data_IF_976075049828
#
_entry.id   IF_976075049828
#
_cell.length_a   1.000
_cell.length_b   1.000
_cell.length_c   1.000
_cell.angle_alpha   90.00
_cell.angle_beta   90.00
_cell.angle_gamma   90.00
#
_symmetry.space_group_name_H-M   'P 1'
#
loop_
_entity.id
_entity.type
_entity.pdbx_description
1 polymer ?
#
# COMPACT_ATOMS: atom_id res chain seq x y z
N UNK A 1 -29.72 1.37 -4.73
CA UNK A 1 -29.05 1.76 -4.30
C UNK A 1 -27.53 2.25 -4.82
N UNK A 2 -27.21 3.47 -5.05
CA UNK A 2 -26.00 3.32 -6.44
C UNK A 2 -25.04 4.37 -5.04
N UNK A 3 -24.03 4.06 -4.66
CA UNK A 3 -22.56 5.00 -3.64
C UNK A 3 -21.49 5.22 -4.37
N UNK A 4 -21.18 6.62 -4.52
CA UNK A 4 -19.96 7.35 -4.99
C UNK A 4 -19.26 7.40 -4.23
N UNK A 5 -17.94 7.16 -4.34
CA UNK A 5 -17.11 7.57 -2.84
C UNK A 5 -16.73 8.90 -3.44
N UNK A 6 -15.80 9.93 -2.74
CA UNK A 6 -15.32 11.04 -3.16
C UNK A 6 -14.10 11.50 -2.39
N UNK A 7 -13.63 10.55 -1.75
CA UNK A 7 -12.31 10.96 -1.38
C UNK A 7 -11.27 10.57 -2.14
N UNK A 8 -9.59 10.84 -1.79
CA UNK A 8 -9.04 10.99 -2.14
C UNK A 8 -8.03 10.21 -2.24
N UNK A 9 -6.86 9.73 -2.71
CA UNK A 9 -5.73 8.74 -2.62
C UNK A 9 -5.01 9.64 -1.04
N UNK A 10 -4.53 9.12 0.01
CA UNK A 10 -3.88 9.64 1.31
C UNK A 10 -1.87 8.67 0.74
N UNK A 11 -1.09 9.28 0.77
CA UNK A 11 0.28 8.42 1.28
C UNK A 11 0.15 7.41 2.07
N UNK A 12 0.77 6.50 1.67
CA UNK A 12 1.32 5.06 2.59
C UNK A 12 2.12 5.45 3.46
N UNK A 13 2.49 5.45 4.67
CA UNK A 13 3.13 5.21 5.67
C UNK A 13 4.59 3.83 6.15
N UNK A 14 5.02 3.70 5.73
CA UNK A 14 5.83 2.53 5.69
C UNK A 14 6.75 2.72 6.98
N UNK A 15 6.42 1.34 7.59
CA UNK A 15 7.75 0.55 8.56
C UNK A 15 8.07 -0.40 8.37
N UNK A 16 9.26 -0.43 8.04
CA UNK A 16 10.33 -1.82 8.41
C UNK A 16 10.87 -2.50 9.75
N UNK A 17 11.06 -3.66 9.71
CA UNK A 17 11.94 -4.52 10.69
C UNK A 17 13.30 -4.12 10.80
N UNK A 18 13.51 -3.22 9.52
CA UNK A 18 15.11 -3.09 9.50
C UNK A 18 15.67 -2.01 10.83
N UNK A 19 16.93 -1.50 11.03
CA UNK A 19 17.27 -0.66 12.14
C UNK A 19 17.55 0.68 11.40
N UNK A 20 17.28 1.62 12.11
CA UNK A 20 17.54 3.02 11.59
C UNK A 20 18.94 3.41 11.16
N UNK A 21 19.51 2.52 11.41
CA UNK A 21 21.54 2.77 10.84
C UNK A 21 21.53 1.09 11.44
N UNK A 22 22.62 0.35 10.38
CA UNK A 22 22.49 -0.59 10.54
C UNK A 22 23.63 -0.91 9.06
N UNK A 23 24.76 -1.72 9.33
CA UNK A 23 25.73 -1.92 8.79
C UNK A 23 25.23 -3.49 8.64
N UNK A 24 25.24 -3.99 7.05
CA UNK A 24 25.06 -5.08 6.79
C UNK A 24 25.93 -5.64 6.13
N UNK A 25 26.47 -7.13 6.42
CA UNK A 25 27.10 -7.69 5.52
C UNK A 25 26.66 -7.71 3.74
N UNK A 26 27.28 -7.56 2.70
CA UNK A 26 26.60 -7.46 1.56
C UNK A 26 26.47 -9.43 1.23
N UNK A 27 27.79 -9.89 1.28
CA UNK A 27 27.57 -10.94 0.63
C UNK A 27 27.65 -11.05 -1.17
N UNK A 28 27.54 -12.03 -1.63
CA UNK A 28 27.50 -11.91 -3.15
C UNK A 28 26.06 -11.64 -3.37
N UNK A 29 26.43 -10.80 -4.41
CA UNK A 29 25.56 -9.74 -5.13
C UNK A 29 25.79 -9.80 -7.12
N UNK A 30 24.70 -9.39 -7.46
CA UNK A 30 24.80 -9.29 -8.76
C UNK A 30 25.37 -8.04 -9.26
N UNK A 31 26.08 -8.14 -10.55
CA UNK A 31 26.90 -6.74 -10.84
C UNK A 31 25.55 -5.59 -11.21
N UNK A 32 24.51 -6.09 -11.90
CA UNK A 32 23.63 -4.93 -12.17
C UNK A 32 22.48 -4.77 -11.22
N UNK A 33 22.50 -5.51 -9.45
CA UNK A 33 21.65 -5.27 -8.45
C UNK A 33 22.95 -3.80 -7.85
N UNK A 34 24.42 -3.70 -7.92
CA UNK A 34 25.64 -3.32 -7.64
C UNK A 34 25.49 -1.80 -8.37
N UNK A 35 25.18 -2.10 -9.21
CA UNK A 35 25.19 -0.75 -10.25
C UNK A 35 24.30 -0.08 -10.10
N UNK A 36 23.02 -0.68 -9.90
CA UNK A 36 21.66 0.23 -10.06
C UNK A 36 21.48 0.58 -8.36
N UNK A 37 21.93 0.14 -7.38
CA UNK A 37 22.42 1.00 -6.02
C UNK A 37 23.44 1.94 -6.21
N UNK A 38 24.18 2.38 -6.77
CA UNK A 38 25.21 3.61 -6.57
C UNK A 38 24.99 4.70 -6.94
N UNK A 39 24.82 5.54 -6.00
CA UNK A 39 24.62 7.26 -6.19
C UNK A 39 25.77 7.13 -7.49
N UNK A 40 25.48 8.14 -8.49
CA UNK A 40 26.12 7.99 -9.80
C UNK A 40 26.55 9.21 -9.69
N UNK A 41 25.90 10.52 -9.11
CA UNK A 41 26.04 11.80 -8.67
C UNK A 41 26.92 12.28 -7.54
N UNK A 42 27.35 11.42 -6.85
CA UNK A 42 28.13 11.28 -5.72
C UNK A 42 29.85 11.35 -5.57
N UNK A 43 30.29 12.18 -4.87
CA UNK A 43 31.87 12.50 -5.24
C UNK A 43 32.43 10.90 -4.26
N UNK A 44 33.50 10.58 -4.79
CA UNK A 44 34.20 9.15 -4.23
C UNK A 44 35.08 9.94 -3.26
N UNK A 45 34.80 9.78 -2.23
CA UNK A 45 36.59 9.92 -1.53
C UNK A 45 37.48 9.62 -1.42
N UNK A 46 38.56 10.24 -2.36
CA UNK A 46 39.95 9.89 -2.86
C UNK A 46 40.17 9.78 -3.82
N UNK A 47 39.09 10.41 -4.74
CA UNK A 47 39.04 11.33 -6.18
C UNK A 47 39.67 12.45 -6.60
N UNK A 48 39.99 12.75 -7.86
CA UNK A 48 39.84 13.58 -8.74
C UNK A 48 39.02 14.89 -8.40
N UNK A 49 39.30 16.13 -8.11
CA UNK A 49 37.66 16.97 -8.50
C UNK A 49 36.83 16.97 -9.25
N UNK A 50 35.83 16.72 -9.42
CA UNK A 50 35.08 16.10 -10.41
C UNK A 50 34.84 15.13 -10.89
N UNK A 51 35.56 14.32 -10.60
CA UNK A 51 35.10 13.04 -10.86
C UNK A 51 33.82 12.13 -10.11
N UNK A 52 32.87 11.04 -10.90
CA UNK A 52 32.05 11.04 -9.99
C UNK A 52 32.26 9.66 -9.63
N UNK A 53 31.19 8.84 -8.66
CA UNK A 53 31.74 7.55 -8.36
C UNK A 53 31.41 6.42 -9.95
N UNK A 54 30.17 7.16 -10.83
CA UNK A 54 30.38 6.75 -12.34
C UNK A 54 31.30 6.54 -12.90
N UNK A 55 32.25 7.34 -13.10
CA UNK A 55 32.89 7.91 -14.15
C UNK A 55 34.25 6.77 -13.43
N UNK A 56 34.11 5.88 -12.53
CA UNK A 56 35.25 5.05 -12.06
C UNK A 56 34.75 3.83 -11.93
N UNK A 57 33.39 3.70 -11.22
CA UNK A 57 32.82 2.22 -10.86
C UNK A 57 32.34 1.55 -12.04
N UNK A 58 31.38 2.35 -12.86
CA UNK A 58 30.72 1.78 -14.03
C UNK A 58 31.87 1.40 -15.18
N UNK A 59 33.10 2.11 -15.82
CA UNK A 59 34.04 1.10 -16.86
C UNK A 59 34.44 -0.41 -16.10
N UNK A 60 34.49 -0.35 -14.67
CA UNK A 60 34.94 -1.01 -13.96
C UNK A 60 34.07 -2.49 -13.87
N UNK A 61 32.99 -2.35 -13.69
CA UNK A 61 32.12 -3.16 -13.39
C UNK A 61 31.29 -3.56 -15.14
N UNK A 62 31.44 -3.01 -16.31
CA UNK A 62 31.00 -3.22 -16.94
C UNK A 62 32.21 -3.60 -17.88
N UNK A 63 33.20 -3.37 -17.61
CA UNK A 63 34.17 -4.90 -18.06
C UNK A 63 33.97 -6.06 -17.49
N UNK A 64 33.47 -5.88 -16.21
CA UNK A 64 33.40 -7.40 -15.50
C UNK A 64 31.97 -8.11 -16.32
N UNK A 65 31.34 -7.22 -16.15
CA UNK A 65 29.94 -7.63 -17.51
C UNK A 65 30.21 -8.27 -18.69
N UNK A 66 31.26 -8.14 -19.52
CA UNK A 66 31.88 -7.62 -20.61
C UNK A 66 32.72 -9.09 -20.46
N UNK A 67 32.97 -9.36 -19.94
CA UNK A 67 34.27 -10.53 -19.92
C UNK A 67 34.54 -11.30 -18.69
N UNK A 68 33.53 -11.35 -17.92
CA UNK A 68 32.79 -12.54 -16.99
C UNK A 68 33.79 -13.29 -16.54
N UNK A 69 34.69 -13.98 -17.47
CA UNK A 69 35.72 -15.55 -17.28
C UNK A 69 36.92 -15.33 -16.99
N UNK A 70 37.37 -14.25 -17.11
CA UNK A 70 38.76 -13.82 -16.21
C UNK A 70 38.49 -13.09 -15.32
N UNK A 71 37.29 -12.38 -15.09
CA UNK A 71 37.14 -12.24 -13.40
C UNK A 71 36.88 -13.29 -12.85
N UNK A 72 35.93 -14.36 -12.91
CA UNK A 72 35.84 -15.57 -12.06
C UNK A 72 37.10 -16.20 -12.43
N UNK A 73 38.52 -16.36 -13.34
CA UNK A 73 39.31 -16.92 -13.09
C UNK A 73 40.38 -16.62 -11.96
N UNK A 74 40.27 -14.96 -11.88
CA UNK A 74 40.91 -14.50 -10.62
C UNK A 74 40.13 -14.46 -9.37
N UNK A 75 38.97 -15.05 -9.19
CA UNK A 75 38.13 -15.12 -8.55
C UNK A 75 37.82 -14.15 -7.63
N UNK A 76 37.22 -12.92 -8.26
CA UNK A 76 36.36 -11.90 -8.34
C UNK A 76 34.88 -12.13 -8.63
N UNK A 77 34.71 -13.01 -9.28
CA UNK A 77 33.24 -13.58 -9.79
C UNK A 77 32.77 -14.97 -9.25
N UNK A 78 31.74 -15.09 -9.03
CA UNK A 78 31.31 -16.67 -8.65
C UNK A 78 30.93 -17.10 -9.92
N UNK A 79 30.52 -18.37 -10.19
CA UNK A 79 30.07 -19.67 -11.27
C UNK A 79 28.75 -18.74 -12.11
N UNK A 80 28.25 -17.92 -11.07
CA UNK A 80 26.74 -17.42 -12.01
C UNK A 80 27.38 -16.11 -11.92
N UNK A 81 28.64 -15.50 -12.69
CA UNK A 81 28.90 -14.10 -12.73
C UNK A 81 28.64 -12.73 -11.48
N UNK A 82 28.63 -13.04 -10.28
CA UNK A 82 28.21 -12.31 -9.25
C UNK A 82 29.29 -12.39 -8.40
N UNK A 83 29.79 -10.87 -8.37
CA UNK A 83 30.64 -10.35 -7.14
C UNK A 83 30.56 -11.20 -6.02
N UNK A 84 31.44 -11.73 -5.39
CA UNK A 84 31.91 -12.49 -4.20
C UNK A 84 31.62 -11.81 -3.35
N UNK A 85 31.60 -12.21 -2.28
CA UNK A 85 31.51 -11.63 -0.04
C UNK A 85 33.07 -11.40 -0.16
N UNK A 86 33.75 -11.25 -0.58
CA UNK A 86 35.08 -11.32 -0.36
C UNK A 86 35.57 -9.87 -0.84
N UNK A 87 34.78 -9.44 -2.07
CA UNK A 87 34.70 -8.38 -2.69
C UNK A 87 33.73 -6.97 -2.30
N UNK A 88 32.41 -7.65 -1.96
CA UNK A 88 31.38 -6.51 -2.15
C UNK A 88 31.19 -6.39 -0.37
N UNK A 89 31.71 -6.58 0.54
CA UNK A 89 32.18 -6.15 1.79
C UNK A 89 30.60 -5.95 2.42
N UNK A 90 30.74 -4.68 3.09
CA UNK A 90 29.66 -4.26 4.00
C UNK A 90 28.66 -2.42 3.48
N UNK A 91 27.69 -2.78 4.10
CA UNK A 91 26.90 -1.14 3.57
C UNK A 91 26.30 -1.12 4.89
N UNK A 92 26.23 0.21 5.21
CA UNK A 92 25.63 1.01 5.77
C UNK A 92 24.34 1.24 5.24
N UNK A 93 23.26 1.15 5.59
CA UNK A 93 21.35 1.62 5.05
C UNK A 93 21.03 2.11 5.95
N UNK A 94 20.53 3.15 5.24
CA UNK A 94 19.81 4.25 6.27
C UNK A 94 18.06 4.36 5.11
N UNK A 95 17.35 4.90 6.29
CA UNK A 95 15.98 5.51 5.33
C UNK A 95 15.28 4.56 5.00
N UNK A 96 15.56 3.16 5.22
CA UNK A 96 14.50 2.08 5.30
C UNK A 96 13.84 1.42 6.42
N UNK A 97 13.82 2.31 7.69
CA UNK A 97 13.34 2.02 8.96
C UNK A 97 12.01 2.47 9.11
N UNK A 98 11.35 3.51 8.66
CA UNK A 98 10.34 4.04 8.06
C UNK A 98 10.47 5.40 7.00
N UNK A 99 9.23 5.55 6.46
CA UNK A 99 9.11 6.81 5.02
C UNK A 99 7.52 6.86 4.98
N UNK A 100 7.23 7.33 4.29
CA UNK A 100 5.89 7.90 3.59
C UNK A 100 6.37 8.04 2.07
N UNK A 101 5.38 7.16 1.54
CA UNK A 101 5.25 7.13 -0.12
C UNK A 101 4.61 8.43 -0.68
N UNK A 102 4.80 9.60 -1.02
CA UNK A 102 3.94 10.55 -1.80
C UNK A 102 3.63 9.94 -2.89
N UNK A 103 2.29 10.79 -3.35
CA UNK A 103 1.71 10.41 -4.70
C UNK A 103 1.14 8.88 -4.72
N UNK A 104 1.41 8.61 -3.70
CA UNK A 104 0.53 6.98 -3.65
C UNK A 104 -0.85 7.10 -2.64
N UNK A 105 -1.58 5.70 -2.96
CA UNK A 105 -3.01 5.55 -1.84
C UNK A 105 -3.72 4.56 -2.31
N UNK A 106 -5.29 4.58 -2.11
CA UNK A 106 -6.30 4.15 -2.18
C UNK A 106 -7.56 4.65 -2.26
N UNK A 107 -8.40 4.40 -3.46
CA UNK A 107 -9.55 5.29 -4.19
C UNK A 107 -10.72 3.92 -3.60
N UNK A 108 -11.79 3.93 -3.71
CA UNK A 108 -12.60 3.35 -3.67
C UNK A 108 -13.50 3.47 -5.09
N UNK A 109 -14.05 2.23 -5.63
CA UNK A 109 -14.88 2.32 -6.61
C UNK A 109 -16.23 2.73 -6.26
N UNK A 110 -17.03 2.69 -7.31
CA UNK A 110 -18.52 3.34 -7.35
C UNK A 110 -19.41 1.88 -6.92
N UNK A 111 -20.44 1.80 -6.57
CA UNK A 111 -21.09 0.37 -6.43
C UNK A 111 -22.23 0.67 -6.50
N UNK A 112 -22.79 -0.53 -7.06
CA UNK A 112 -24.41 -0.63 -7.27
C UNK A 112 -24.75 -1.93 -5.61
N UNK A 113 -25.89 -1.39 -5.05
CA UNK A 113 -26.31 -2.41 -3.75
C UNK A 113 -27.85 -2.43 -3.81
N UNK A 114 -28.51 -3.19 -3.34
CA UNK A 114 -30.06 -3.19 -2.72
C UNK A 114 -29.77 -2.94 -1.47
N UNK A 115 -30.55 -1.70 -1.22
CA UNK A 115 -30.67 -0.89 0.09
C UNK A 115 -32.15 -1.06 0.48
N UNK A 116 -32.50 -1.32 2.18
CA UNK A 116 -33.99 -1.14 2.89
C UNK A 116 -33.81 0.16 3.59
N UNK A 117 -34.89 0.73 3.31
CA UNK A 117 -34.93 1.25 4.43
C UNK A 117 -36.18 1.71 5.57
N UNK A 118 -35.82 1.41 6.72
CA UNK A 118 -37.09 1.04 7.49
C UNK A 118 -37.22 2.27 8.25
N UNK A 119 -38.54 2.92 8.60
CA UNK A 119 -38.84 4.65 8.88
C UNK A 119 -39.99 3.77 10.10
N UNK A 120 -39.76 4.45 10.88
CA UNK A 120 -40.68 4.91 12.42
C UNK A 120 -41.11 6.06 12.27
N UNK A 121 -42.42 6.15 12.49
CA UNK A 121 -42.84 7.94 12.32
C UNK A 121 -43.39 7.95 13.82
N UNK A 122 -42.59 9.40 14.54
CA UNK A 122 -43.15 9.21 15.56
C UNK A 122 -44.12 10.68 16.00
N UNK A 123 -44.25 11.11 14.36
CA UNK A 123 -45.37 12.08 14.43
C UNK A 123 -45.71 12.30 13.00
N UNK A 124 -46.32 12.95 12.41
CA UNK A 124 -46.42 13.39 11.06
C UNK A 124 -45.66 13.15 10.16
N UNK A 125 -44.40 14.22 10.73
CA UNK A 125 -43.55 15.12 10.48
C UNK A 125 -42.00 14.53 10.75
N UNK A 126 -42.09 13.78 11.88
CA UNK A 126 -40.50 13.32 12.54
C UNK A 126 -40.95 11.36 12.46
N UNK A 127 -39.42 10.99 12.04
CA UNK A 127 -38.98 9.38 12.12
C UNK A 127 -38.01 9.05 12.28
N UNK A 128 -37.87 8.38 12.76
CA UNK A 128 -36.76 7.30 12.87
C UNK A 128 -36.49 6.35 12.14
N UNK A 129 -35.29 7.01 10.85
CA UNK A 129 -34.84 6.42 9.65
C UNK A 129 -33.62 5.20 10.16
N UNK A 130 -33.78 3.95 10.03
CA UNK A 130 -32.55 2.68 9.52
C UNK A 130 -32.53 2.24 8.20
N UNK A 131 -30.95 2.91 7.66
CA UNK A 131 -30.86 2.03 6.31
C UNK A 131 -29.66 0.93 6.38
N UNK A 132 -30.16 0.00 5.92
CA UNK A 132 -29.11 -1.36 5.78
C UNK A 132 -29.69 -1.78 3.77
N UNK A 133 -29.18 -2.78 4.13
CA UNK A 133 -29.00 -3.71 2.74
C UNK A 133 -28.02 -4.46 2.44
N UNK A 134 -28.02 -5.42 1.45
CA UNK A 134 -26.46 -6.22 1.09
C UNK A 134 -25.19 -5.38 1.20
N UNK A 135 -24.42 -5.82 1.64
CA UNK A 135 -23.07 -5.17 1.93
C UNK A 135 -22.26 -5.49 0.81
N UNK A 136 -22.30 -4.44 -0.09
CA UNK A 136 -21.47 -4.83 -1.43
C UNK A 136 -20.18 -5.02 -1.79
N UNK A 137 -19.37 -6.08 -2.80
CA UNK A 137 -18.49 -5.42 -2.67
C UNK A 137 -17.29 -4.92 -3.67
N UNK A 138 -16.62 -4.33 -2.96
CA UNK A 138 -16.22 -3.01 -3.45
C UNK A 138 -14.82 -3.12 -3.56
N UNK A 139 -14.40 -2.70 -5.28
CA UNK A 139 -13.57 -2.56 -5.65
C UNK A 139 -12.61 -1.47 -5.36
N UNK A 140 -11.63 -1.26 -4.98
CA UNK A 140 -10.30 -0.64 -4.47
C UNK A 140 -9.38 -0.56 -5.44
N UNK A 141 -9.29 0.89 -6.07
CA UNK A 141 -8.06 1.15 -7.07
C UNK A 141 -6.76 1.89 -6.41
N UNK A 142 -5.84 1.39 -6.94
CA UNK A 142 -4.31 2.00 -6.46
C UNK A 142 -4.14 2.79 -7.16
N UNK A 143 -2.94 3.61 -6.64
CA UNK A 143 -2.20 4.47 -6.50
C UNK A 143 -1.24 5.04 -7.31
N UNK A 144 -0.44 5.20 -7.70
CA UNK A 144 0.99 5.82 -7.90
C UNK A 144 1.70 3.90 -7.62
N UNK A 145 3.12 4.47 -7.41
CA UNK A 145 4.06 3.62 -7.12
C UNK A 145 4.81 3.71 -5.75
N UNK A 146 5.01 2.13 -4.82
CA UNK A 146 5.34 2.14 -3.88
C UNK A 146 7.02 2.22 -3.99
N UNK A 147 7.94 2.88 -3.58
CA UNK A 147 9.29 2.95 -3.48
C UNK A 147 10.14 3.12 -2.62
N UNK A 148 10.03 1.76 -2.35
CA UNK A 148 11.90 1.91 -0.95
C UNK A 148 12.84 2.85 -1.50
N UNK A 149 13.18 3.79 -0.14
CA UNK A 149 14.24 4.69 -0.32
C UNK A 149 15.69 3.97 -0.12
N UNK A 150 15.95 3.40 -0.56
CA UNK A 150 17.45 3.18 -0.04
C UNK A 150 18.74 4.21 -0.29
N UNK A 151 19.26 4.17 0.84
CA UNK A 151 20.51 4.73 0.76
C UNK A 151 21.62 4.99 2.03
N UNK A 152 22.62 4.98 1.38
CA UNK A 152 23.96 4.17 1.96
C UNK A 152 25.24 4.16 2.61
N UNK A 153 26.33 3.98 2.56
CA UNK A 153 27.79 3.61 1.89
C UNK A 153 28.29 2.23 2.09
N UNK A 154 28.32 1.72 0.90
CA UNK A 154 29.13 0.85 1.01
C UNK A 154 30.40 0.88 0.93
N UNK A 155 31.20 -0.14 2.36
CA UNK A 155 32.46 -0.30 2.35
C UNK A 155 33.08 -1.39 2.04
N UNK A 156 33.73 -0.94 1.50
CA UNK A 156 34.46 -2.04 0.45
C UNK A 156 35.78 -3.09 1.40
N UNK A 157 36.06 -4.35 1.29
CA UNK A 157 37.08 -4.63 2.32
C UNK A 157 38.14 -4.26 1.49
N UNK A 158 39.28 -4.23 2.45
CA UNK A 158 41.04 -4.44 1.97
C UNK A 158 41.46 -5.54 0.98
N UNK A 159 40.76 -6.49 0.86
CA UNK A 159 41.24 -7.38 -0.46
C UNK A 159 40.40 -6.71 -1.91
N UNK A 160 39.52 -5.98 -2.11
CA UNK A 160 39.07 -5.62 -2.69
C UNK A 160 39.34 -5.35 -4.19
N UNK A 161 39.37 -5.46 -5.02
CA UNK A 161 39.73 -4.71 -6.61
C UNK A 161 39.77 -3.77 -6.70
N UNK A 162 38.87 -2.70 -6.25
CA UNK A 162 38.65 -1.59 -6.08
C UNK A 162 39.42 -0.97 -5.19
N UNK A 163 39.62 -1.38 -4.12
CA UNK A 163 41.29 -0.55 -3.18
C UNK A 163 42.23 -0.48 -4.64
N UNK A 164 42.22 -0.75 -5.20
CA UNK A 164 43.87 -0.35 -5.95
C UNK A 164 43.50 0.79 -6.83
N UNK A 165 42.41 1.11 -6.95
CA UNK A 165 41.96 2.42 -7.31
C UNK A 165 41.85 3.41 -6.53
N UNK A 166 42.00 2.71 -4.95
CA UNK A 166 42.22 4.22 -4.06
C UNK A 166 40.91 4.24 -3.39
N UNK A 167 39.61 3.46 -3.96
CA UNK A 167 38.06 3.25 -3.49
C UNK A 167 37.96 2.39 -2.41
N UNK A 168 37.38 2.95 -1.17
CA UNK A 168 37.48 2.44 -0.18
C UNK A 168 36.02 2.35 0.28
N UNK A 169 35.38 3.00 -0.14
CA UNK A 169 33.98 3.48 0.10
C UNK A 169 32.84 4.04 -0.94
N UNK A 170 31.48 4.27 -0.99
CA UNK A 170 30.86 4.63 -2.09
C UNK A 170 29.72 4.75 -1.55
N UNK A 171 28.86 6.07 -2.15
CA UNK A 171 27.42 6.17 -1.71
C UNK A 171 26.25 5.73 -2.63
N UNK A 172 25.30 5.02 -1.54
CA UNK A 172 24.36 4.47 -2.57
C UNK A 172 22.97 5.11 -2.28
N UNK A 173 22.68 5.43 -3.78
CA UNK A 173 20.92 6.11 -3.46
C UNK A 173 20.65 5.83 -4.35
N UNK A 174 19.44 4.56 -4.13
CA UNK A 174 18.59 4.10 -5.29
C UNK A 174 16.50 3.63 -4.62
N UNK A 175 15.84 4.32 -5.74
CA UNK A 175 14.43 3.86 -5.35
C UNK A 175 14.24 2.94 -5.61
N UNK A 176 13.61 2.16 -5.11
CA UNK A 176 13.73 0.49 -4.74
C UNK A 176 12.08 0.36 -5.62
N UNK A 177 11.53 0.46 -6.82
CA UNK A 177 10.23 0.08 -6.78
C UNK A 177 9.61 -1.51 -6.07
N UNK A 178 8.65 -1.41 -5.28
CA UNK A 178 8.37 -2.49 -4.31
C UNK A 178 7.16 -2.49 -5.36
N UNK A 179 6.32 -2.04 -5.42
CA UNK A 179 4.48 -2.15 -6.34
C UNK A 179 3.99 -1.54 -7.03
N UNK A 180 3.40 -1.31 -8.26
CA UNK A 180 2.77 -0.57 -8.67
C UNK A 180 1.38 -0.52 -8.99
N UNK A 181 0.66 0.43 -7.96
CA UNK A 181 -0.65 0.18 -7.47
C UNK A 181 -1.62 0.28 -8.57
N UNK A 182 -1.08 1.74 -9.27
CA UNK A 182 -1.72 2.38 -10.25
C UNK A 182 -1.46 1.30 -11.76
N UNK A 183 -0.78 0.50 -12.12
CA UNK A 183 -0.57 -0.43 -13.02
C UNK A 183 -1.90 -1.42 -13.40
N UNK A 184 -2.14 -1.97 -12.12
CA UNK A 184 -3.43 -2.72 -11.92
C UNK A 184 -4.87 -2.53 -11.92
N UNK A 185 -5.98 -2.89 -12.63
CA UNK A 185 -7.50 -2.51 -12.55
C UNK A 185 -7.85 -1.90 -11.48
N UNK A 186 -7.43 -2.89 -9.86
CA UNK A 186 -7.38 -3.02 -8.99
C UNK A 186 -6.57 -3.43 -7.87
N UNK A 187 -6.27 -2.72 -6.83
CA UNK A 187 -5.33 -3.06 -6.02
C UNK A 187 -5.74 -3.68 -4.92
N UNK A 188 -7.20 -4.19 -4.54
CA UNK A 188 -7.96 -4.59 -3.89
C UNK A 188 -9.17 -4.99 -3.69
N UNK A 189 -9.98 -5.98 -3.79
CA UNK A 189 -11.58 -5.51 -2.85
C UNK A 189 -12.22 -5.98 -1.52
N UNK A 190 -13.23 -4.92 -0.73
CA UNK A 190 -13.69 -5.76 0.26
C UNK A 190 -14.94 -5.33 0.36
N UNK A 191 -15.94 -6.06 1.42
CA UNK A 191 -17.17 -5.96 1.20
C UNK A 191 -17.40 -4.77 2.71
N UNK A 192 -18.45 -3.80 1.99
CA UNK A 192 -18.75 -2.99 2.47
C UNK A 192 -20.12 -2.99 3.72
N UNK A 193 -19.80 -2.82 5.18
CA UNK A 193 -20.95 -2.74 5.55
C UNK A 193 -21.27 -1.48 6.56
N UNK A 194 -22.39 -0.73 5.46
CA UNK A 194 -22.19 0.63 6.45
C UNK A 194 -23.88 0.97 6.55
N UNK A 195 -24.54 -0.01 7.74
CA UNK A 195 -25.72 0.30 8.18
C UNK A 195 -25.74 2.13 8.58
N UNK A 196 -26.85 2.86 8.69
CA UNK A 196 -26.90 4.17 9.30
C UNK A 196 -28.53 4.05 9.70
N UNK A 197 -28.21 4.98 10.81
CA UNK A 197 -29.72 6.15 11.90
C UNK A 197 -29.95 6.90 11.73
N UNK A 198 -30.74 7.51 11.08
CA UNK A 198 -31.10 8.82 11.18
C UNK A 198 -32.66 9.65 11.68
N UNK A 199 -32.58 10.75 12.19
CA UNK A 199 -33.87 11.21 12.34
C UNK A 199 -33.82 12.38 10.94
N UNK A 200 -35.08 12.17 10.61
CA UNK A 200 -35.79 12.50 9.31
C UNK A 200 -37.30 13.31 9.48
N UNK A 201 -37.10 14.67 9.13
CA UNK A 201 -37.97 15.43 8.94
C UNK A 201 -38.71 15.71 7.49
N UNK A 202 -39.74 14.96 7.63
CA UNK A 202 -40.95 15.09 6.56
C UNK A 202 -41.67 16.36 6.14
N UNK A 203 -41.92 16.98 5.42
CA UNK A 203 -42.33 18.50 4.88
C UNK A 203 -43.52 17.68 4.80
N UNK A 204 -44.80 18.50 4.54
CA UNK A 204 -46.46 18.11 4.58
C UNK A 204 -46.66 17.36 5.62
N UNK A 205 -48.03 16.52 5.39
CA UNK A 205 -49.22 15.78 5.74
C UNK A 205 -49.00 14.82 4.87
N UNK A 206 -49.33 13.21 5.37
CA UNK A 206 -49.17 12.39 4.81
C UNK A 206 -51.19 12.09 4.60
N UNK A 207 -51.56 11.36 3.50
CA UNK A 207 -52.54 11.33 2.86
C UNK A 207 -53.45 12.78 2.32
N UNK A 208 -52.48 14.43 2.57
CA UNK A 208 -52.95 15.20 1.88
C UNK A 208 -51.80 15.99 0.89
N UNK A 209 -50.65 15.49 0.98
CA UNK A 209 -49.90 15.80 -0.18
C UNK A 209 -49.01 14.86 -0.53
N UNK A 210 -49.19 14.73 -2.17
CA UNK A 210 -48.87 13.69 -2.63
C UNK A 210 -46.78 13.54 -2.62
N UNK A 211 -46.83 14.80 -2.91
CA UNK A 211 -45.39 14.81 -3.17
C UNK A 211 -44.53 15.44 -1.56
N UNK A 212 -43.97 14.98 -0.89
CA UNK A 212 -43.50 15.32 0.47
C UNK A 212 -42.02 15.17 0.34
N UNK A 213 -41.26 16.46 0.05
CA UNK A 213 -39.65 16.34 0.76
C UNK A 213 -39.34 15.98 1.93
N UNK A 214 -38.19 15.93 2.45
CA UNK A 214 -37.58 15.91 3.60
C UNK A 214 -36.05 15.81 3.49
N UNK A 215 -35.29 15.80 4.77
CA UNK A 215 -34.38 16.01 4.85
C UNK A 215 -33.75 15.17 6.74
N UNK A 216 -32.99 14.68 6.53
CA UNK A 216 -32.47 13.74 7.91
C UNK A 216 -31.01 14.05 8.12
N UNK A 217 -30.81 13.93 9.63
CA UNK A 217 -29.08 13.70 9.87
C UNK A 217 -29.14 12.94 10.71
N UNK A 218 -27.78 12.23 10.86
CA UNK A 218 -27.80 10.94 11.36
C UNK A 218 -26.02 10.29 11.62
N UNK A 219 -25.84 9.41 11.93
CA UNK A 219 -24.86 8.65 11.97
C UNK A 219 -24.76 7.44 11.39
N UNK A 220 -23.37 6.50 10.42
CA UNK A 220 -23.29 5.68 9.92
C UNK A 220 -22.22 4.61 10.54
N UNK A 221 -22.14 3.66 10.47
CA UNK A 221 -21.04 2.59 11.36
C UNK A 221 -20.43 2.13 10.12
N UNK A 222 -19.56 2.38 9.72
CA UNK A 222 -18.78 1.40 8.63
C UNK A 222 -17.86 0.50 8.85
N UNK A 223 -17.61 -0.55 8.41
CA UNK A 223 -17.26 -1.96 8.87
C UNK A 223 -16.72 -2.85 7.13
N UNK A 224 -15.70 -2.74 7.53
CA UNK A 224 -15.05 -3.42 5.75
C UNK A 224 -14.25 -4.86 6.38
N UNK A 225 -14.38 -6.17 5.72
CA UNK A 225 -14.46 -7.41 5.69
C UNK A 225 -13.95 -8.32 4.23
N UNK A 226 -13.40 -9.42 4.51
CA UNK A 226 -13.27 -10.30 3.21
C UNK A 226 -12.36 -8.93 2.28
N UNK A 227 -11.33 -8.52 2.85
CA UNK A 227 -10.28 -7.91 2.16
C UNK A 227 -9.83 -8.91 1.51
N UNK A 228 -9.69 -8.29 0.03
CA UNK A 228 -8.58 -9.47 -0.86
C UNK A 228 -7.37 -8.65 -1.64
N UNK A 229 -5.99 -8.69 -1.55
CA UNK A 229 -5.65 -8.03 -2.26
C UNK A 229 -5.39 -8.36 -3.93
N UNK A 230 -4.69 -7.62 -4.69
CA UNK A 230 -4.16 -8.07 -5.81
C UNK A 230 -3.35 -9.19 -5.73
N UNK A 231 -3.44 -10.38 -6.54
CA UNK A 231 -1.81 -11.31 -6.20
C UNK A 231 -0.88 -10.55 -6.38
N UNK A 232 -0.72 -9.93 -8.09
CA UNK A 232 0.45 -9.44 -8.22
C UNK A 232 0.95 -8.71 -7.15
N UNK A 233 0.49 -7.63 -6.34
CA UNK A 233 0.37 -6.35 -5.15
C UNK A 233 1.15 -8.03 -3.78
N UNK A 234 0.48 -8.67 -3.85
CA UNK A 234 0.75 -9.48 -3.02
C UNK A 234 1.87 -10.48 -2.69
N UNK A 235 2.07 -10.88 -4.08
CA UNK A 235 3.60 -11.51 -4.35
C UNK A 235 4.90 -10.23 -4.56
N UNK A 236 4.31 -8.90 -5.03
CA UNK A 236 5.75 -8.18 -4.77
C UNK A 236 5.75 -8.23 -3.20
N UNK A 237 4.89 -7.57 -2.28
CA UNK A 237 4.77 -7.63 -1.27
C UNK A 237 5.48 -8.52 -0.10
N UNK A 238 5.32 -9.66 -0.64
CA UNK A 238 6.19 -10.75 -0.05
C UNK A 238 7.78 -11.21 -0.53
N UNK A 239 8.00 -10.55 -2.24
CA UNK A 239 9.47 -9.83 -2.29
C UNK A 239 10.23 -9.40 -1.41
N UNK A 240 9.32 -8.30 -1.30
CA UNK A 240 9.88 -7.15 -0.44
C UNK A 240 9.80 -7.86 1.66
N UNK A 241 9.02 -8.62 2.17
CA UNK A 241 9.59 -9.07 3.13
C UNK A 241 10.44 -10.53 2.86
N UNK A 242 11.15 -10.71 2.21
CA UNK A 242 12.11 -11.48 1.65
C UNK A 242 13.46 -10.57 1.66
N UNK A 243 13.16 -9.46 0.96
CA UNK A 243 14.14 -8.60 1.11
C UNK A 243 14.74 -7.92 2.43
N UNK A 244 13.51 -8.03 3.06
CA UNK A 244 14.01 -7.22 4.65
C UNK A 244 14.54 -8.10 5.69
N UNK A 245 13.96 -9.48 5.01
CA UNK A 245 14.40 -10.84 6.34
C UNK A 245 16.07 -10.80 5.96
N UNK A 246 16.82 -11.08 4.29
CA UNK A 246 17.69 -11.20 3.90
C UNK A 246 18.25 -10.46 4.18
N UNK A 247 18.06 -8.87 4.75
CA UNK A 247 18.91 -7.71 5.21
C UNK A 247 19.26 -8.14 6.96
N UNK A 248 18.17 -8.74 7.63
CA UNK A 248 18.34 -8.95 9.10
C UNK A 248 19.32 -10.20 9.05
N UNK A 249 19.56 -11.31 7.96
CA UNK A 249 20.17 -12.16 8.19
C UNK A 249 21.28 -11.88 7.85
N UNK A 250 21.96 -10.72 7.31
CA UNK A 250 23.15 -10.37 6.72
C UNK A 250 23.36 -10.35 5.52
N UNK A 251 22.45 -10.65 4.60
CA UNK A 251 22.51 -11.20 3.18
C UNK A 251 22.65 -10.05 2.15
N UNK A 252 22.37 -8.94 2.29
CA UNK A 252 22.20 -7.36 1.87
C UNK A 252 22.10 -7.29 0.33
N UNK A 253 23.37 -8.38 -0.34
CA UNK A 253 23.65 -8.13 -2.05
C UNK A 253 22.15 -9.79 -2.60
N UNK A 254 21.83 -10.46 -1.58
CA UNK A 254 20.48 -11.10 -1.50
C UNK A 254 19.79 -10.65 -1.73
N UNK A 255 19.63 -9.41 -0.87
CA UNK A 255 18.09 -8.85 -0.52
C UNK A 255 17.95 -7.71 -1.55
N UNK A 256 19.15 -7.31 -2.28
CA UNK A 256 18.97 -6.64 -3.60
C UNK A 256 18.59 -6.86 -4.82
N UNK A 257 19.09 -8.24 -5.06
CA UNK A 257 19.11 -9.40 -5.91
C UNK A 257 17.32 -9.82 -5.54
N UNK A 258 16.66 -9.37 -5.06
CA UNK A 258 15.20 -10.04 -4.63
C UNK A 258 15.67 -11.78 -4.37
N UNK A 259 16.50 -12.20 -3.75
CA UNK A 259 16.47 -13.84 -3.81
C UNK A 259 15.24 -14.13 -2.85
N UNK A 260 14.55 -14.98 -2.79
CA UNK A 260 14.28 -16.22 -1.38
C UNK A 260 15.10 -16.01 -0.47
N UNK A 261 14.56 -15.27 0.76
CA UNK A 261 15.28 -16.10 1.74
C UNK A 261 15.13 -17.28 2.57
N UNK A 262 15.98 -17.65 3.13
CA UNK A 262 16.08 -19.24 3.89
C UNK A 262 16.20 -19.14 5.10
N UNK A 263 16.11 -20.32 5.76
CA UNK A 263 16.94 -20.18 7.10
C UNK A 263 17.75 -21.15 7.27
N UNK A 264 18.33 -21.64 8.36
CA UNK A 264 19.57 -21.85 8.48
C UNK A 264 19.54 -23.24 8.12
N UNK A 265 18.63 -24.40 7.77
CA UNK A 265 18.79 -25.59 7.34
C UNK A 265 18.91 -25.34 5.72
N UNK A 266 18.26 -24.35 5.02
CA UNK A 266 18.52 -24.01 3.53
C UNK A 266 16.72 -23.51 3.39
N UNK A 267 15.72 -23.95 3.79
CA UNK A 267 14.35 -24.31 3.78
C UNK A 267 13.68 -22.75 3.97
N UNK A 268 12.88 -22.12 2.47
CA UNK A 268 12.79 -21.41 2.23
C UNK A 268 11.61 -20.34 3.42
N UNK A 269 11.76 -19.18 4.01
CA UNK A 269 10.82 -18.41 4.65
C UNK A 269 9.08 -18.35 3.97
N UNK A 270 8.55 -18.26 4.83
CA UNK A 270 7.26 -17.80 4.48
C UNK A 270 6.40 -16.62 4.35
N UNK A 271 6.56 -15.81 3.72
CA UNK A 271 6.20 -14.17 3.71
C UNK A 271 4.58 -14.46 3.68
N UNK A 272 3.96 -14.07 4.58
CA UNK A 272 2.40 -13.89 4.89
C UNK A 272 2.16 -12.32 4.50
N UNK A 273 1.16 -12.24 3.74
CA UNK A 273 0.53 -10.31 3.77
C UNK A 273 -0.94 -10.39 3.97
N UNK A 274 -1.25 -9.74 5.49
CA UNK A 274 -2.51 -9.26 6.20
C UNK A 274 -2.65 -7.95 5.94
N UNK A 275 -4.02 -8.01 5.74
CA UNK A 275 -4.72 -6.97 5.54
C UNK A 275 -5.86 -6.37 6.34
N UNK A 276 -5.68 -5.09 7.13
CA UNK A 276 -6.83 -4.88 7.89
C UNK A 276 -7.51 -3.59 7.83
N UNK A 277 -8.56 -3.19 8.31
CA UNK A 277 -9.05 -1.88 8.21
C UNK A 277 -9.73 -1.78 9.21
N UNK A 278 -9.25 -0.18 9.92
CA UNK A 278 -10.05 0.06 11.28
C UNK A 278 -11.78 0.22 10.96
N UNK A 279 -12.50 0.15 12.11
CA UNK A 279 -14.30 0.30 11.96
C UNK A 279 -14.29 2.35 11.78
N UNK A 280 -15.08 2.78 11.23
CA UNK A 280 -15.25 3.91 11.67
C UNK A 280 -17.07 4.23 11.90
N UNK A 281 -16.90 5.26 12.25
CA UNK A 281 -18.61 6.09 12.78
C UNK A 281 -18.04 7.77 11.70
N UNK A 282 -19.45 7.79 11.31
CA UNK A 282 -19.22 8.97 10.87
C UNK A 282 -20.81 9.68 10.64
N UNK A 283 -20.84 10.93 10.76
CA UNK A 283 -22.26 11.77 10.54
C UNK A 283 -22.80 11.66 9.08
N UNK A 284 -23.91 11.26 8.91
CA UNK A 284 -24.54 11.04 7.42
C UNK A 284 -25.78 12.34 7.50
N UNK A 285 -25.72 13.07 6.58
CA UNK A 285 -26.88 14.12 5.99
C UNK A 285 -27.56 13.54 4.73
N UNK A 286 -29.23 13.38 4.79
CA UNK A 286 -29.65 12.86 3.51
C UNK A 286 -30.77 13.96 3.47
N UNK A 287 -31.05 13.96 2.08
CA UNK A 287 -32.02 14.92 1.66
C UNK A 287 -32.88 14.13 0.72
N UNK A 288 -34.24 13.86 0.31
CA UNK A 288 -34.80 13.58 -0.62
C UNK A 288 -36.07 13.80 -0.61
N UNK A 289 -37.24 12.76 -1.45
CA UNK A 289 -38.99 12.95 -0.99
C UNK A 289 -39.33 11.39 -1.34
N UNK A 290 -40.80 11.66 -0.52
CA UNK A 290 -41.64 10.69 -1.03
C UNK A 290 -42.79 10.77 -2.03
N UNK A 291 -42.99 10.19 -2.91
CA UNK A 291 -44.46 10.96 -3.63
C UNK A 291 -45.24 9.41 -3.29
N UNK A 292 -46.39 10.15 -2.84
CA UNK A 292 -47.62 8.38 -2.81
C UNK A 292 -48.42 8.21 -3.86
N UNK A 293 -47.96 7.44 -4.36
CA UNK A 293 -49.01 6.44 -5.34
C UNK A 293 -50.20 6.13 -5.41
N UNK A 294 -50.82 5.53 -4.09
CA UNK A 294 -51.51 5.07 -3.65
C UNK A 294 -51.31 5.66 -1.87
N UNK A 295 -52.59 5.53 -0.81
CA UNK A 295 -52.84 5.53 0.68
C UNK A 295 -51.06 4.66 1.24
N UNK A 296 -51.33 3.47 0.84
CA UNK A 296 -50.26 2.38 1.38
C UNK A 296 -49.11 2.54 0.45
N UNK A 297 -48.53 2.79 -0.83
CA UNK A 297 -48.16 2.72 -1.55
C UNK A 297 -47.04 3.97 -1.87
N UNK A 298 -45.59 4.29 -2.06
CA UNK A 298 -45.44 5.51 -1.84
C UNK A 298 -44.22 4.78 -2.75
N UNK A 299 -43.81 6.18 -3.70
CA UNK A 299 -42.38 6.10 -4.75
C UNK A 299 -41.45 6.96 -3.75
N UNK A 300 -39.95 6.62 -3.48
CA UNK A 300 -38.66 7.23 -2.70
C UNK A 300 -37.92 7.70 -3.54
N UNK A 301 -36.88 8.93 -3.17
CA UNK A 301 -35.74 9.44 -4.23
C UNK A 301 -34.99 9.96 -2.97
N UNK A 302 -33.84 9.87 -2.78
CA UNK A 302 -32.61 10.44 -1.89
C UNK A 302 -31.52 10.13 -2.27
N UNK A 303 -31.07 11.77 -1.65
CA UNK A 303 -29.16 11.48 -2.21
C UNK A 303 -28.66 12.03 -0.20
N UNK A 304 -27.65 11.24 -0.36
CA UNK A 304 -27.33 11.43 1.32
C UNK A 304 -25.37 11.22 1.35
N UNK A 305 -24.92 12.15 1.92
CA UNK A 305 -23.57 12.51 1.68
C UNK A 305 -23.20 12.11 3.41
N UNK A 306 -21.72 11.16 3.46
CA UNK A 306 -21.60 10.82 4.90
C UNK A 306 -20.03 11.53 4.47
N UNK A 307 -19.19 11.72 5.92
CA UNK A 307 -18.21 12.07 6.07
C UNK A 307 -17.25 11.04 6.20
N UNK A 308 -16.63 9.88 5.94
CA UNK A 308 -16.34 8.65 6.00
C UNK A 308 -15.07 8.79 5.70
N UNK A 309 -14.01 8.47 6.92
CA UNK A 309 -12.73 7.69 6.70
C UNK A 309 -12.29 6.93 7.93
N UNK A 310 -11.33 6.10 7.26
CA UNK A 310 -10.80 5.23 7.82
C UNK A 310 -9.70 4.51 7.32
N UNK A 311 -8.64 3.84 8.47
CA UNK A 311 -7.64 3.42 8.12
C UNK A 311 -7.26 2.11 7.82
N UNK A 312 -6.87 1.80 6.40
CA UNK A 312 -5.91 0.39 6.21
C UNK A 312 -4.86 0.30 6.24
N UNK A 313 -4.20 -1.40 7.00
CA UNK A 313 -3.05 -1.30 7.41
C UNK A 313 -2.70 -2.82 7.12
N UNK A 314 -1.80 -2.89 6.24
CA UNK A 314 -0.90 -3.84 5.60
C UNK A 314 0.13 -3.98 6.52
N UNK A 315 0.05 -5.30 7.46
CA UNK A 315 1.67 -6.71 7.53
C UNK A 315 2.10 -7.28 6.51
N UNK A 316 3.24 -7.58 6.55
CA UNK A 316 3.92 -8.43 6.21
C UNK A 316 4.59 -9.10 7.25
N UNK A 317 4.07 -10.32 7.28
CA UNK A 317 4.75 -11.55 8.50
C UNK A 317 5.77 -12.58 7.78
N UNK A 318 6.63 -12.49 8.65
CA UNK A 318 7.12 -14.66 8.73
C UNK A 318 6.48 -15.16 9.06
N UNK A 319 5.67 -15.79 8.68
CA UNK A 319 5.15 -16.86 9.45
C UNK A 319 5.84 -17.75 10.02
N UNK A 320 7.18 -18.52 9.92
CA UNK A 320 7.97 -19.35 9.66
C UNK A 320 8.55 -18.69 11.71
N UNK A 321 8.52 -17.08 11.77
CA UNK A 321 9.61 -17.15 13.16
C UNK A 321 8.05 -15.90 13.82
N UNK A 322 6.98 -15.94 13.12
CA UNK A 322 6.00 -15.04 13.34
C UNK A 322 6.65 -13.64 13.60
N UNK A 323 7.78 -13.14 12.89
CA UNK A 323 7.88 -11.56 13.05
C UNK A 323 7.39 -10.82 11.58
N UNK A 324 7.76 -9.84 12.57
CA UNK A 324 6.74 -8.72 11.29
C UNK A 324 7.87 -7.93 10.73
N UNK A 325 7.79 -8.04 9.06
CA UNK A 325 8.86 -7.38 8.55
C UNK A 325 8.31 -5.89 7.69
N UNK A 326 7.17 -6.34 7.76
CA UNK A 326 6.99 -4.64 7.04
C UNK A 326 5.57 -4.31 7.73
N UNK A 327 5.13 -3.05 7.89
CA UNK A 327 4.24 -2.06 8.50
C UNK A 327 3.97 -1.22 7.60
N UNK A 328 2.83 -1.20 6.84
CA UNK A 328 2.11 0.10 6.24
C UNK A 328 0.71 0.49 6.37
N UNK A 329 0.47 1.72 6.67
CA UNK A 329 -0.73 2.44 6.68
C UNK A 329 -1.09 3.45 6.24
N UNK A 330 -2.47 3.32 5.65
CA UNK A 330 -2.71 4.27 4.80
C UNK A 330 -4.39 5.10 5.35
N UNK A 331 -4.92 6.41 5.10
CA UNK A 331 -5.97 6.75 5.47
C UNK A 331 -6.72 6.43 3.99
N UNK A 332 -8.13 6.23 4.09
CA UNK A 332 -8.92 5.63 2.95
C UNK A 332 -10.20 6.64 3.51
N UNK A 333 -10.00 8.02 2.43
CA UNK A 333 -11.23 9.04 2.39
C UNK A 333 -12.13 8.26 1.22
N UNK A 334 -13.21 8.00 2.01
CA UNK A 334 -14.70 7.58 1.45
C UNK A 334 -15.41 8.47 0.71
N UNK A 335 -16.03 9.24 2.12
CA UNK A 335 -16.79 10.44 1.45
C UNK A 335 -18.25 10.00 0.74
N UNK A 336 -18.95 9.08 0.74
CA UNK A 336 -19.62 8.62 -0.15
C UNK A 336 -20.91 9.61 -0.57
N UNK A 337 -21.25 9.78 -1.61
CA UNK A 337 -22.22 10.58 -2.26
C UNK A 337 -23.27 9.08 -2.53
N UNK A 338 -24.49 9.03 -1.54
CA UNK A 338 -25.67 8.15 -1.98
C UNK A 338 -26.76 8.35 -2.70
N UNK A 339 -27.33 7.63 -4.01
CA UNK A 339 -28.50 8.17 -4.46
C UNK A 339 -29.10 6.50 -3.98
N UNK A 340 -30.81 6.92 -3.81
CA UNK A 340 -31.64 6.09 -3.19
C UNK A 340 -32.54 6.00 -4.41
N UNK A 341 -33.49 4.95 -5.22
CA UNK A 341 -34.63 5.20 -5.76
C UNK A 341 -35.43 3.34 -5.20
N UNK A 342 -36.62 3.61 -4.93
CA UNK A 342 -36.85 2.32 -4.67
C UNK A 342 -38.70 2.76 -4.46
N UNK A 343 -39.71 2.33 -3.59
CA UNK A 343 -40.70 1.88 -3.17
C UNK A 343 -40.84 1.60 -2.10
N UNK A 344 -41.52 2.53 -1.45
CA UNK A 344 -42.31 1.59 -0.20
C UNK A 344 -43.65 1.98 -0.02
N UNK A 345 -43.72 0.68 1.47
CA UNK A 345 -45.32 0.43 2.01
C UNK A 345 -45.15 1.44 3.09
N UNK A 346 -46.55 1.72 3.62
CA UNK A 346 -46.65 2.11 5.42
C UNK A 346 -48.12 1.30 5.19
N UNK A 347 -47.57 0.92 6.45
CA UNK A 347 -48.21 -0.09 7.40
C UNK A 347 -49.43 0.64 8.21
#
# INVERSE_FOLDING_TARGET
>A
MHVMPQGKANPFNIRTAVSPVNTIPVGTISLGSLLGSIDGDAQVPGLPEGMTGKDILFPVFEEMLDQPDDWYALGFLDEDGNLVATESGDAEIRGLDQWTNQGTGLEADDVDTLGLTFNYYINDNVSLQMIGGIPPKVDIKGVGIINAPLSGIAILPPTSILQIAGISEFELAQAIEITNLGARKKASTARAWTPALEVQYQFGKSGVNKFRPYVGAGITYAYFNEIKLDKGIEADLQVAGHMIQNMLDGKGGAALDRKVSTDANGDAYRMKVDVDTDTAIAPIVTAGFTYDITPSWYGVASVSYAKLNNQATIKVLNETTEQQMIHSSTKVDIDPLITYLGVGYRF
#
